data_IF_626944549041
#
_entry.id   IF_626944549041
#
_cell.length_a   1.000
_cell.length_b   1.000
_cell.length_c   1.000
_cell.angle_alpha   90.00
_cell.angle_beta   90.00
_cell.angle_gamma   90.00
#
_symmetry.space_group_name_H-M   'P 1'
#
loop_
_entity.id
_entity.type
_entity.pdbx_description
1 polymer ?
#
# COMPACT_ATOMS: atom_id res chain seq x y z
N UNK A 1 -10.62 1.77 27.46
CA UNK A 1 -9.69 1.56 25.98
C UNK A 1 -8.59 1.44 26.43
N UNK A 2 -7.70 0.67 25.62
CA UNK A 2 -6.12 0.55 25.93
C UNK A 2 -6.00 1.40 24.70
N UNK A 3 -5.28 2.74 24.98
CA UNK A 3 -4.72 3.99 23.72
C UNK A 3 -3.39 2.67 23.10
N UNK A 4 -3.99 3.24 21.29
CA UNK A 4 -2.89 2.34 20.92
C UNK A 4 -1.69 2.92 21.46
N UNK A 5 -0.25 1.91 21.43
CA UNK A 5 1.19 2.28 21.49
C UNK A 5 1.46 3.04 20.72
N UNK A 6 0.98 2.76 18.94
CA UNK A 6 1.46 3.32 18.06
C UNK A 6 0.51 4.01 17.28
N UNK A 7 1.20 5.54 16.44
CA UNK A 7 0.09 6.40 16.20
C UNK A 7 0.39 5.84 14.41
N UNK A 8 -0.47 5.85 13.38
CA UNK A 8 -0.18 5.70 11.78
C UNK A 8 -0.02 7.25 11.41
N UNK A 9 -0.02 7.72 10.71
CA UNK A 9 -0.09 8.75 9.87
C UNK A 9 0.05 8.48 8.25
N UNK A 10 -1.00 8.84 7.29
CA UNK A 10 -0.46 8.37 6.09
C UNK A 10 -0.91 9.27 5.24
N UNK A 11 -0.22 9.05 3.54
CA UNK A 11 -0.42 9.83 2.85
C UNK A 11 -0.67 9.23 1.24
N UNK A 12 -1.37 9.66 0.13
CA UNK A 12 -0.85 9.01 -0.72
C UNK A 12 -1.32 10.09 -2.48
N UNK A 13 -0.79 9.60 -3.11
CA UNK A 13 0.03 10.79 -4.60
C UNK A 13 -0.86 9.90 -5.29
N UNK A 14 -1.26 10.60 -6.45
CA UNK A 14 -2.02 9.61 -7.51
C UNK A 14 -1.77 10.40 -8.77
N UNK A 15 -1.26 9.39 -10.17
CA UNK A 15 -1.54 9.98 -11.23
C UNK A 15 -2.51 9.11 -12.18
N UNK A 16 -3.29 9.87 -12.95
CA UNK A 16 -3.85 8.81 -13.70
C UNK A 16 -3.56 8.41 -15.24
N UNK A 17 -3.18 7.63 -15.58
CA UNK A 17 -2.89 7.54 -17.30
C UNK A 17 -3.76 8.47 -18.04
N UNK A 18 -2.62 9.47 -19.24
CA UNK A 18 -3.64 10.14 -20.28
C UNK A 18 -4.13 11.22 -19.38
N UNK A 19 -5.82 10.71 -20.25
CA UNK A 19 -6.79 11.90 -19.51
C UNK A 19 -7.63 11.29 -19.15
N UNK A 20 -7.73 10.29 -18.86
CA UNK A 20 -8.95 9.23 -18.14
C UNK A 20 -9.47 9.81 -16.63
N UNK A 21 -10.73 9.94 -16.53
CA UNK A 21 -10.86 10.22 -15.33
C UNK A 21 -11.41 9.04 -14.37
N UNK A 22 -11.09 7.84 -15.15
CA UNK A 22 -10.77 7.04 -14.37
C UNK A 22 -9.33 6.38 -13.88
N UNK A 23 -9.49 5.80 -12.54
CA UNK A 23 -7.79 5.42 -12.04
C UNK A 23 -8.21 4.05 -11.80
N UNK A 24 -7.47 3.03 -12.65
CA UNK A 24 -7.73 1.29 -12.21
C UNK A 24 -7.14 1.01 -10.90
N UNK A 25 -6.28 2.02 -10.41
CA UNK A 25 -5.67 1.88 -9.22
C UNK A 25 -6.73 2.02 -8.35
N UNK A 26 -6.99 1.37 -7.12
CA UNK A 26 -8.19 1.74 -5.77
C UNK A 26 -7.29 1.52 -4.69
N UNK A 27 -7.08 1.94 -3.60
CA UNK A 27 -6.58 2.61 -2.55
C UNK A 27 -7.58 2.66 -0.71
N UNK A 28 -6.89 1.59 0.19
CA UNK A 28 -8.08 1.63 0.70
C UNK A 28 -6.50 1.96 2.22
N UNK A 29 -7.21 2.74 3.40
CA UNK A 29 -6.62 2.83 4.71
C UNK A 29 -7.81 3.31 5.47
N UNK A 30 -7.79 2.15 6.12
CA UNK A 30 -9.02 2.19 7.49
C UNK A 30 -8.43 1.98 8.83
N UNK A 31 -8.68 2.07 9.90
CA UNK A 31 -8.70 1.69 11.26
C UNK A 31 -9.68 0.79 11.73
N UNK A 32 -9.63 -0.22 11.82
CA UNK A 32 -10.08 -1.06 12.47
C UNK A 32 -10.74 -0.60 13.77
N UNK A 33 -11.70 -1.64 14.80
CA UNK A 33 -12.03 -1.28 16.11
C UNK A 33 -11.24 -2.09 17.13
N UNK A 34 -10.70 -3.03 16.49
CA UNK A 34 -9.98 -4.60 17.04
C UNK A 34 -8.09 -3.50 17.36
N UNK A 35 -8.12 -2.23 17.11
CA UNK A 35 -6.36 -1.70 17.23
C UNK A 35 -5.85 -1.99 16.27
N UNK A 36 -6.38 -2.09 14.80
CA UNK A 36 -5.15 -2.75 13.84
C UNK A 36 -5.48 -1.79 12.91
N UNK A 37 -4.91 -1.70 11.96
CA UNK A 37 -5.08 -0.83 10.42
C UNK A 37 -4.66 -1.83 9.80
N UNK A 38 -5.31 -1.21 8.26
CA UNK A 38 -5.14 -1.54 6.95
C UNK A 38 -4.79 -0.91 6.16
N UNK A 39 -4.10 -1.07 5.40
CA UNK A 39 -3.89 -0.23 4.08
C UNK A 39 -3.50 -1.20 2.77
N UNK A 40 -4.03 -1.04 2.07
CA UNK A 40 -4.46 -2.21 0.49
C UNK A 40 -4.29 -1.03 -0.64
N UNK A 41 -3.58 -1.78 -1.77
CA UNK A 41 -3.82 -1.14 -2.76
C UNK A 41 -4.31 -2.11 -4.00
N UNK A 42 -5.48 -2.04 -4.59
CA UNK A 42 -5.09 -2.83 -5.53
C UNK A 42 -5.38 -2.43 -7.04
N UNK A 43 -4.85 -3.17 -8.07
CA UNK A 43 -4.91 -2.53 -9.33
C UNK A 43 -5.64 -3.58 -10.19
N UNK A 44 -6.75 -2.87 -10.89
CA UNK A 44 -7.53 -3.53 -11.84
C UNK A 44 -7.08 -3.51 -13.34
N UNK A 45 -6.57 -5.12 -13.94
CA UNK A 45 -5.49 -5.22 -15.45
C UNK A 45 -6.32 -4.32 -16.01
N UNK A 46 -5.71 -3.65 -17.40
CA UNK A 46 -6.19 -2.77 -18.09
C UNK A 46 -6.00 -1.41 -17.71
N UNK A 47 -7.33 -0.62 -18.28
CA UNK A 47 -7.27 0.89 -17.95
C UNK A 47 -8.92 1.55 -17.79
N UNK A 48 -8.99 2.50 -17.57
CA UNK A 48 -10.11 3.18 -17.25
C UNK A 48 -11.12 2.87 -16.60
N UNK A 49 -12.52 3.28 -16.86
CA UNK A 49 -13.69 2.73 -15.68
C UNK A 49 -13.89 1.13 -15.51
N UNK A 50 -13.42 0.37 -16.56
CA UNK A 50 -13.80 -0.77 -15.68
C UNK A 50 -12.31 -1.55 -15.17
N UNK A 51 -11.25 -0.92 -15.06
CA UNK A 51 -10.17 -1.32 -14.15
C UNK A 51 -10.60 -0.50 -13.12
N UNK A 52 -10.66 0.54 -13.00
CA UNK A 52 -11.27 1.39 -12.01
C UNK A 52 -12.59 0.15 -10.81
N UNK A 53 -14.18 -0.17 -11.54
CA UNK A 53 -14.80 -0.80 -11.25
C UNK A 53 -13.84 -1.88 -10.25
N UNK A 54 -13.33 -3.05 -10.90
CA UNK A 54 -13.09 -4.29 -10.36
C UNK A 54 -11.80 -3.68 -9.29
N UNK A 55 -11.10 -3.14 -9.52
CA UNK A 55 -9.92 -2.72 -8.28
C UNK A 55 -10.77 -2.35 -7.37
N UNK A 56 -11.91 -1.46 -7.56
CA UNK A 56 -12.72 -1.27 -6.13
C UNK A 56 -13.51 -2.37 -5.09
N UNK A 57 -14.25 -3.18 -6.62
CA UNK A 57 -14.83 -3.95 -5.85
C UNK A 57 -14.23 -4.80 -4.95
N UNK A 58 -12.83 -5.27 -5.12
CA UNK A 58 -11.48 -5.98 -4.78
C UNK A 58 -11.65 -5.08 -3.06
N UNK A 59 -11.32 -3.91 -3.15
CA UNK A 59 -11.00 -3.14 -1.76
C UNK A 59 -12.42 -3.26 -1.44
N UNK A 60 -13.72 -2.98 -1.47
CA UNK A 60 -14.71 -2.77 -0.85
C UNK A 60 -15.54 -4.08 -0.27
N UNK A 61 -14.80 -5.29 -0.64
CA UNK A 61 -15.22 -6.17 -0.61
C UNK A 61 -14.28 -6.94 0.77
N UNK A 62 -13.05 -6.22 0.16
CA UNK A 62 -11.51 -6.56 1.53
C UNK A 62 -12.02 -6.01 2.62
N UNK A 63 -12.44 -4.90 2.98
CA UNK A 63 -13.07 -3.98 4.33
C UNK A 63 -14.07 -4.45 4.77
N UNK A 64 -15.16 -4.68 3.65
CA UNK A 64 -16.35 -4.94 4.46
C UNK A 64 -15.98 -6.99 5.24
N UNK A 65 -14.92 -7.39 4.68
CA UNK A 65 -14.94 -8.88 5.28
C UNK A 65 -14.35 -8.79 6.44
N UNK A 66 -12.82 -7.76 6.36
CA UNK A 66 -12.15 -7.53 7.81
C UNK A 66 -13.19 -7.07 8.67
N UNK A 67 -14.12 -5.81 8.76
CA UNK A 67 -14.64 -5.10 9.42
C UNK A 67 -15.38 -6.12 10.37
N UNK A 68 -16.21 -7.15 9.52
CA UNK A 68 -17.08 -8.65 9.67
C UNK A 68 -16.07 -9.40 10.83
N UNK A 69 -14.99 -9.06 10.68
CA UNK A 69 -14.32 -9.98 11.53
C UNK A 69 -13.28 -11.10 10.96
N UNK A 70 -13.99 -10.98 9.36
CA UNK A 70 -13.05 -12.11 9.06
C UNK A 70 -11.43 -12.17 9.08
N UNK A 71 -10.66 -13.30 9.28
CA UNK A 71 -9.37 -13.32 8.94
C UNK A 71 -8.91 -13.02 7.78
N UNK A 72 -7.34 -12.47 7.43
CA UNK A 72 -7.21 -12.03 6.07
C UNK A 72 -7.23 -12.65 5.42
N UNK A 73 -7.12 -14.21 5.65
CA UNK A 73 -6.73 -15.58 4.80
C UNK A 73 -8.44 -15.76 3.78
N UNK A 74 -9.29 -15.85 4.84
CA UNK A 74 -10.62 -16.34 4.82
C UNK A 74 -11.32 -15.52 3.40
N UNK A 75 -11.36 -13.85 3.88
CA UNK A 75 -11.62 -12.48 3.38
C UNK A 75 -10.89 -12.54 1.95
N UNK A 76 -9.85 -13.40 1.51
CA UNK A 76 -8.94 -13.23 0.19
C UNK A 76 -9.53 -14.33 -0.56
N UNK A 77 -9.78 -15.30 0.47
CA UNK A 77 -10.30 -16.83 -0.45
C UNK A 77 -12.08 -16.70 -0.79
N UNK A 78 -12.67 -15.80 -0.06
CA UNK A 78 -14.23 -15.41 -0.62
C UNK A 78 -13.95 -15.03 -1.56
N UNK A 79 -13.63 -13.55 -1.45
CA UNK A 79 -13.30 -12.17 -2.63
C UNK A 79 -13.00 -12.88 -3.85
N UNK A 80 -11.88 -14.05 -4.01
CA UNK A 80 -11.58 -14.44 -5.29
C UNK A 80 -12.96 -15.29 -5.78
N UNK A 81 -13.07 -16.26 -5.12
CA UNK A 81 -14.10 -17.11 -5.18
C UNK A 81 -15.34 -16.21 -5.85
N UNK A 82 -15.95 -15.41 -4.86
CA UNK A 82 -17.30 -14.33 -5.50
C UNK A 82 -16.30 -13.63 -6.59
N UNK A 83 -15.46 -13.10 -6.99
CA UNK A 83 -14.89 -12.63 -8.17
C UNK A 83 -15.12 -13.64 -9.25
N UNK A 84 -14.59 -14.63 -9.20
CA UNK A 84 -14.55 -15.62 -10.30
C UNK A 84 -16.10 -16.51 -10.57
N UNK A 85 -16.71 -16.20 -9.35
CA UNK A 85 -18.24 -17.20 -9.43
C UNK A 85 -19.35 -15.87 -10.17
N UNK A 86 -19.13 -14.51 -10.05
CA UNK A 86 -19.52 -13.52 -9.97
C UNK A 86 -19.48 -12.94 -11.35
N UNK A 87 -19.01 -13.69 -12.38
CA UNK A 87 -18.62 -13.27 -13.65
C UNK A 87 -18.13 -12.00 -13.18
N UNK A 88 -17.19 -12.04 -12.79
CA UNK A 88 -15.70 -10.80 -12.96
C UNK A 88 -15.51 -10.65 -14.36
N UNK A 89 -15.34 -9.59 -14.36
CA UNK A 89 -15.61 -8.92 -16.02
C UNK A 89 -14.08 -10.24 -17.16
N UNK A 90 -13.51 -11.35 -16.08
CA UNK A 90 -12.60 -12.18 -16.12
C UNK A 90 -10.92 -11.29 -16.43
N UNK A 91 -10.84 -10.14 -16.15
CA UNK A 91 -9.12 -9.69 -15.70
C UNK A 91 -8.91 -9.15 -14.54
N UNK A 92 -7.97 -9.71 -14.50
CA UNK A 92 -7.06 -10.10 -12.75
C UNK A 92 -7.19 -9.05 -12.45
N UNK A 93 -6.92 -8.89 -11.03
CA UNK A 93 -6.60 -7.85 -9.92
C UNK A 93 -5.72 -8.26 -9.12
N UNK A 94 -4.48 -7.05 -9.26
CA UNK A 94 -3.36 -7.40 -8.50
C UNK A 94 -3.81 -6.91 -7.43
N UNK A 95 -3.43 -7.42 -5.83
CA UNK A 95 -3.68 -6.51 -4.79
C UNK A 95 -2.00 -6.66 -3.61
N UNK A 96 -2.19 -5.50 -3.65
CA UNK A 96 -0.87 -5.15 -1.85
C UNK A 96 -1.57 -5.33 -0.64
N UNK A 97 -1.60 -5.85 0.34
CA UNK A 97 -2.42 -5.59 1.42
C UNK A 97 -1.38 -5.62 2.83
N UNK A 98 -1.61 -4.52 3.67
CA UNK A 98 -0.90 -4.42 4.83
C UNK A 98 -1.50 -4.42 6.24
N UNK A 99 -1.61 -5.11 6.95
CA UNK A 99 -2.71 -4.97 8.22
C UNK A 99 -1.57 -4.83 9.81
N UNK A 100 -1.74 -3.85 10.33
CA UNK A 100 -1.04 -3.29 11.60
C UNK A 100 -1.22 -3.24 12.38
N UNK A 101 -0.85 -4.28 13.60
CA UNK A 101 -1.44 -4.32 14.95
C UNK A 101 -0.66 -3.10 15.39
N UNK A 102 -1.35 -1.83 15.99
CA UNK A 102 -1.04 -0.73 16.22
C UNK A 102 -0.32 -0.76 18.14
N UNK A 103 -0.93 -1.79 18.42
CA UNK A 103 -0.31 -2.15 20.12
C UNK A 103 0.96 -2.80 19.77
N UNK A 104 0.97 -3.83 18.86
CA UNK A 104 2.23 -4.06 18.59
C UNK A 104 3.56 -4.01 17.88
N UNK A 105 3.08 -3.49 16.91
CA UNK A 105 3.42 -2.77 15.58
C UNK A 105 3.98 -4.03 14.83
N UNK A 106 3.31 -5.31 14.80
CA UNK A 106 3.60 -6.19 14.18
C UNK A 106 2.66 -6.45 12.66
N UNK A 107 3.33 -5.99 11.64
CA UNK A 107 3.03 -6.15 10.28
C UNK A 107 2.59 -7.24 10.22
N UNK A 108 1.64 -7.51 8.80
CA UNK A 108 1.03 -8.92 8.20
C UNK A 108 1.08 -8.04 6.97
N UNK A 109 1.48 -8.41 5.13
CA UNK A 109 1.84 -8.31 4.24
C UNK A 109 1.39 -9.27 3.53
N UNK A 110 0.25 -9.06 2.49
CA UNK A 110 -0.35 -10.40 2.07
C UNK A 110 -0.21 -10.00 0.32
N UNK A 111 0.13 -10.39 -0.69
CA UNK A 111 0.12 -9.96 -1.89
C UNK A 111 -0.19 -10.51 -2.82
N UNK A 112 -0.88 -10.41 -3.42
CA UNK A 112 -1.38 -11.47 -5.21
C UNK A 112 -1.15 -10.85 -6.21
N UNK A 113 0.36 -11.03 -6.89
CA UNK A 113 0.44 -10.24 -8.22
C UNK A 113 1.26 -9.11 -8.21
N UNK A 114 0.92 -8.47 -6.87
CA UNK A 114 1.70 -7.21 -6.68
C UNK A 114 2.76 -7.01 -6.69
N UNK A 115 3.19 -5.58 -6.96
CA UNK A 115 4.68 -5.10 -6.93
C UNK A 115 4.97 -5.06 -5.59
N UNK A 116 6.33 -4.74 -5.40
CA UNK A 116 7.43 -4.64 -3.89
C UNK A 116 6.64 -3.71 -3.31
N UNK A 117 6.34 -4.01 -1.57
CA UNK A 117 6.75 -2.98 -0.76
C UNK A 117 7.55 -2.86 -0.42
N UNK A 118 7.92 -1.20 0.43
CA UNK A 118 8.99 -0.93 1.11
C UNK A 118 8.64 -0.82 2.09
N UNK A 119 10.06 -1.16 3.22
CA UNK A 119 9.67 -0.51 4.77
C UNK A 119 11.33 0.54 4.60
N UNK A 120 11.39 1.67 4.69
CA UNK A 120 12.50 2.22 5.29
C UNK A 120 12.36 2.61 6.77
N UNK A 121 13.38 2.26 7.47
CA UNK A 121 14.13 1.86 8.38
C UNK A 121 15.50 3.13 8.44
N UNK A 122 14.99 4.14 9.00
CA UNK A 122 16.56 4.75 9.21
C UNK A 122 17.27 4.94 8.07
N UNK A 123 18.64 4.02 8.28
CA UNK A 123 19.00 4.14 7.15
C UNK A 123 19.16 2.97 5.77
N UNK A 124 18.40 2.12 5.97
CA UNK A 124 18.31 1.35 4.93
C UNK A 124 16.83 1.01 4.37
N UNK A 125 16.56 0.13 3.77
CA UNK A 125 15.36 -0.15 2.43
C UNK A 125 14.76 -1.38 2.53
N UNK A 126 14.64 -2.06 3.19
CA UNK A 126 14.17 -3.29 2.81
C UNK A 126 12.82 -3.37 1.55
N UNK A 127 12.79 -4.67 0.71
CA UNK A 127 12.14 -5.01 -0.24
C UNK A 127 11.28 -5.96 0.11
N UNK A 128 9.90 -5.73 0.15
CA UNK A 128 9.01 -7.13 0.32
C UNK A 128 8.77 -7.35 -1.37
N UNK A 129 8.79 -8.66 -1.74
CA UNK A 129 8.39 -9.17 -3.47
C UNK A 129 7.51 -10.18 -3.16
N UNK A 130 7.04 -10.22 -4.03
CA UNK A 130 6.04 -11.64 -4.46
C UNK A 130 6.04 -11.92 -5.88
N UNK A 131 5.83 -12.76 -5.85
CA UNK A 131 6.01 -14.13 -7.23
C UNK A 131 4.83 -14.79 -7.24
N UNK A 132 3.34 -14.19 -6.63
CA UNK A 132 2.11 -15.07 -7.03
C UNK A 132 1.15 -14.73 -8.20
N UNK A 133 0.45 -14.76 -8.11
CA UNK A 133 -0.52 -14.64 -9.71
C UNK A 133 -2.05 -13.45 -8.86
N UNK A 134 -2.17 -13.18 -9.73
CA UNK A 134 -3.46 -11.87 -9.39
C UNK A 134 -5.06 -12.70 -8.83
N UNK A 135 -5.57 -11.81 -8.17
CA UNK A 135 -7.01 -12.71 -7.62
C UNK A 135 -8.04 -13.14 -9.54
N UNK A 136 -8.38 -14.05 -9.39
CA UNK A 136 -9.37 -14.52 -10.74
C UNK A 136 -8.71 -15.02 -11.36
N UNK A 137 -7.85 -15.43 -11.61
CA UNK A 137 -6.63 -16.19 -12.56
C UNK A 137 -6.91 -17.81 -11.60
N UNK A 138 -6.37 -18.02 -10.49
CA UNK A 138 -6.98 -19.10 -10.47
C UNK A 138 -7.78 -19.40 -9.46
N UNK A 139 -8.74 -20.72 -9.33
CA UNK A 139 -10.00 -21.11 -7.71
C UNK A 139 -9.23 -20.88 -6.80
N UNK A 140 -8.12 -21.55 -7.04
CA UNK A 140 -7.50 -21.33 -5.04
C UNK A 140 -5.98 -20.43 -5.31
N UNK A 141 -6.32 -19.70 -4.34
CA UNK A 141 -5.31 -18.46 -4.60
C UNK A 141 -4.01 -18.72 -4.05
N UNK A 142 -2.86 -18.41 -4.56
CA UNK A 142 -1.94 -19.00 -3.89
C UNK A 142 -1.48 -17.27 -3.51
N UNK A 143 -0.61 -16.72 -2.16
CA UNK A 143 -0.70 -15.55 -2.05
C UNK A 143 0.63 -15.55 -1.20
N UNK A 144 1.47 -14.59 -1.00
CA UNK A 144 2.45 -14.50 0.15
C UNK A 144 2.05 -13.66 1.02
N UNK A 145 2.28 -13.97 2.08
CA UNK A 145 2.10 -13.57 3.25
C UNK A 145 3.70 -13.37 4.22
N UNK A 146 4.17 -11.87 4.16
CA UNK A 146 5.18 -11.66 5.01
C UNK A 146 4.72 -10.78 6.71
N UNK A 147 5.12 -11.19 7.71
CA UNK A 147 5.28 -10.70 9.44
C UNK A 147 6.65 -9.99 9.16
N UNK A 148 6.19 -8.51 9.33
CA UNK A 148 7.78 -7.82 9.62
C UNK A 148 7.11 -6.97 11.09
N UNK A 149 7.91 -6.93 12.41
CA UNK A 149 7.69 -6.05 13.22
C UNK A 149 8.60 -4.67 12.48
N UNK A 150 7.48 -3.57 12.65
CA UNK A 150 7.98 -2.29 12.64
C UNK A 150 7.82 -1.79 14.30
N UNK A 151 8.95 -0.62 13.63
CA UNK A 151 9.65 0.51 14.64
C UNK A 151 9.17 1.95 14.76
N UNK A 152 9.39 2.83 15.34
CA UNK A 152 8.94 3.61 15.65
C UNK A 152 9.74 4.63 14.65
N UNK A 153 9.54 5.61 13.21
CA UNK A 153 9.85 6.03 12.62
C UNK A 153 9.96 5.42 11.05
N UNK A 154 9.31 3.79 11.32
CA UNK A 154 9.36 3.43 10.23
C UNK A 154 8.78 3.82 9.14
N UNK A 155 8.85 3.47 7.95
CA UNK A 155 7.85 4.08 6.66
C UNK A 155 7.43 3.25 5.53
N UNK A 156 6.37 2.59 5.50
CA UNK A 156 6.00 1.78 4.57
C UNK A 156 5.70 2.34 3.45
N UNK A 157 6.06 2.27 2.06
CA UNK A 157 5.66 2.27 1.08
C UNK A 157 5.36 1.40 0.04
N UNK A 158 4.38 1.86 0.21
CA UNK A 158 3.23 0.76 -1.45
C UNK A 158 3.28 1.17 -2.54
N UNK A 159 3.42 0.48 -3.42
CA UNK A 159 3.39 1.34 -5.31
C UNK A 159 2.27 0.69 -5.82
N UNK A 160 1.72 1.03 -7.02
CA UNK A 160 1.44 0.56 -8.40
C UNK A 160 2.24 0.31 -9.71
N UNK A 161 2.04 -0.56 -9.94
CA UNK A 161 2.98 -1.24 -11.03
C UNK A 161 3.53 0.21 -12.37
N UNK A 162 2.25 0.95 -12.41
CA UNK A 162 2.92 2.07 -13.16
C UNK A 162 3.44 3.48 -12.14
N UNK A 163 3.86 3.05 -11.57
CA UNK A 163 5.05 3.80 -10.91
C UNK A 163 6.44 3.21 -10.97
N UNK A 164 6.61 1.71 -10.76
CA UNK A 164 7.59 1.38 -10.73
C UNK A 164 8.08 1.32 -12.69
N UNK A 165 7.20 1.32 -13.68
CA UNK A 165 7.20 0.99 -14.84
C UNK A 165 7.57 2.42 -15.65
N UNK A 166 7.37 3.52 -14.61
CA UNK A 166 8.48 4.86 -15.28
C UNK A 166 9.89 5.06 -15.29
N UNK A 167 10.46 3.74 -14.35
CA UNK A 167 11.66 4.10 -13.98
C UNK A 167 12.24 3.45 -14.64
N UNK A 168 13.32 3.60 -15.82
CA UNK A 168 14.21 3.26 -17.14
C UNK A 168 15.30 2.50 -16.63
N UNK A 169 15.14 1.53 -15.82
CA UNK A 169 16.06 0.56 -15.25
C UNK A 169 15.68 -1.19 -15.09
N UNK A 170 16.76 -2.01 -15.51
CA UNK A 170 16.48 -2.98 -15.23
C UNK A 170 15.79 -3.68 -13.80
N UNK A 171 16.71 -2.95 -12.68
CA UNK A 171 16.30 -3.54 -11.40
C UNK A 171 15.30 -1.98 -10.57
N UNK A 172 13.85 -2.03 -11.20
CA UNK A 172 12.86 -1.10 -10.61
C UNK A 172 12.82 -0.77 -9.31
N UNK A 173 13.02 -1.91 -8.44
CA UNK A 173 13.18 -2.17 -6.92
C UNK A 173 13.74 -1.39 -6.42
N UNK A 174 15.17 -2.07 -6.53
CA UNK A 174 16.16 -1.25 -5.76
C UNK A 174 16.35 0.38 -6.42
N UNK A 175 15.99 0.44 -7.95
CA UNK A 175 16.30 1.97 -7.63
C UNK A 175 15.16 2.84 -7.16
N UNK A 176 13.68 2.15 -6.64
CA UNK A 176 12.66 2.59 -5.97
C UNK A 176 13.35 3.41 -4.27
N UNK A 177 13.87 1.65 -4.14
CA UNK A 177 14.66 1.99 -2.62
C UNK A 177 15.41 2.74 -2.41
N UNK A 178 16.31 3.36 -3.52
CA UNK A 178 17.27 4.27 -3.20
C UNK A 178 16.80 5.59 -3.24
N UNK A 179 15.26 6.04 -3.93
CA UNK A 179 14.91 6.65 -4.16
C UNK A 179 14.40 7.33 -2.79
N UNK A 180 13.48 6.24 -2.25
CA UNK A 180 13.14 6.45 -1.14
C UNK A 180 14.03 6.20 0.34
N UNK A 181 15.38 6.09 0.34
CA UNK A 181 16.56 6.32 1.22
C UNK A 181 16.92 7.78 1.11
N UNK A 182 16.83 8.37 0.40
CA UNK A 182 17.41 9.54 -0.31
C UNK A 182 16.55 10.50 0.08
N UNK A 183 15.26 10.19 0.21
CA UNK A 183 14.28 11.55 0.78
C UNK A 183 14.61 12.00 2.53
N UNK A 184 14.64 13.21 2.62
CA UNK A 184 14.72 13.70 3.88
C UNK A 184 13.49 13.66 4.70
N UNK A 185 12.41 13.92 3.98
CA UNK A 185 11.21 14.20 4.10
C UNK A 185 10.49 13.56 4.91
N UNK A 186 9.46 13.70 5.77
CA UNK A 186 9.17 12.56 6.98
C UNK A 186 7.67 13.08 7.05
N UNK A 187 7.05 13.61 6.48
CA UNK A 187 5.28 13.95 6.11
C UNK A 187 4.96 12.59 5.03
N UNK A 188 4.15 11.80 5.26
CA UNK A 188 3.91 10.68 4.62
C UNK A 188 3.35 11.13 3.03
N UNK A 189 2.41 12.30 3.49
CA UNK A 189 2.02 13.00 2.24
C UNK A 189 3.07 13.25 1.43
N UNK A 190 4.19 14.42 1.89
CA UNK A 190 5.18 14.96 1.02
C UNK A 190 5.52 14.17 0.62
N UNK A 191 5.88 13.18 1.36
CA UNK A 191 6.86 11.74 0.87
C UNK A 191 6.47 11.31 -0.55
N UNK A 192 4.77 10.77 -0.54
CA UNK A 192 4.12 9.98 -1.63
C UNK A 192 4.37 10.77 -2.91
N UNK A 193 4.00 12.17 -2.56
CA UNK A 193 4.15 13.61 -3.86
C UNK A 193 5.24 13.25 -4.68
N UNK A 194 6.27 13.76 -3.49
CA UNK A 194 8.16 13.50 -3.47
C UNK A 194 8.00 12.20 -4.70
N UNK A 195 7.73 10.83 -3.74
CA UNK A 195 8.28 9.61 -5.21
C UNK A 195 7.76 9.39 -5.99
N UNK A 196 6.13 9.88 -6.34
CA UNK A 196 5.44 9.86 -7.38
C UNK A 196 6.08 10.89 -8.06
N UNK A 197 6.76 12.11 -7.82
CA UNK A 197 7.05 13.16 -9.36
C UNK A 197 8.53 12.53 -9.80
N UNK A 198 9.30 12.32 -8.87
CA UNK A 198 10.49 11.59 -9.15
C UNK A 198 10.54 10.03 -9.86
N UNK A 199 9.17 9.35 -9.82
CA UNK A 199 8.97 8.17 -10.80
C UNK A 199 8.35 8.83 -12.45
N UNK A 200 7.66 9.85 -12.03
CA UNK A 200 7.17 10.04 -13.43
C UNK A 200 8.00 11.60 -14.33
N UNK A 201 9.33 12.28 -13.61
CA UNK A 201 10.33 12.85 -14.32
C UNK A 201 11.31 11.89 -15.03
N UNK A 202 11.21 10.20 -14.97
CA UNK A 202 11.46 9.87 -16.16
C UNK A 202 11.09 9.68 -17.33
N UNK A 203 9.56 9.72 -17.62
CA UNK A 203 8.88 9.63 -18.33
C UNK A 203 8.07 11.42 -18.67
N UNK A 204 8.89 12.45 -18.76
CA UNK A 204 8.55 13.57 -19.02
C UNK A 204 7.46 14.34 -18.29
N UNK A 205 7.22 14.12 -17.11
CA UNK A 205 5.98 14.17 -16.33
C UNK A 205 4.77 13.76 -16.69
N UNK A 206 5.00 12.61 -17.51
CA UNK A 206 3.79 11.69 -17.85
C UNK A 206 3.39 9.66 -17.68
N UNK A 207 2.46 10.05 -16.68
CA UNK A 207 2.25 8.53 -16.47
C UNK A 207 1.82 7.66 -18.26
N UNK A 208 2.58 6.87 -17.79
CA UNK A 208 2.38 5.34 -19.06
C UNK A 208 1.41 4.36 -18.59
N UNK A 209 1.30 4.41 -17.36
CA UNK A 209 -0.20 3.67 -16.20
C UNK A 209 -0.63 4.47 -15.45
N UNK A 210 -1.69 4.03 -14.98
CA UNK A 210 -2.36 4.04 -13.23
C UNK A 210 -1.11 4.38 -12.51
N UNK A 211 -0.75 5.37 -11.64
CA UNK A 211 0.10 5.39 -10.56
C UNK A 211 -0.28 5.99 -9.19
N UNK A 212 -0.32 5.23 -8.11
CA UNK A 212 -0.54 4.83 -7.26
C UNK A 212 0.68 5.06 -6.08
N UNK A 213 0.81 5.63 -5.28
CA UNK A 213 1.74 6.15 -3.97
C UNK A 213 1.12 6.12 -2.92
N UNK A 214 1.80 5.10 -2.18
CA UNK A 214 0.92 5.42 -0.76
C UNK A 214 1.64 5.09 0.42
N UNK A 215 2.18 5.91 1.41
CA UNK A 215 2.74 6.08 2.07
C UNK A 215 1.90 6.20 4.01
N UNK A 216 2.76 4.96 4.36
CA UNK A 216 2.10 4.95 6.28
C UNK A 216 3.73 5.17 6.80
N UNK A 217 3.35 6.21 7.58
CA UNK A 217 5.02 6.30 8.52
C UNK A 217 3.89 5.53 10.29
N UNK A 218 4.66 4.97 10.78
CA UNK A 218 4.56 5.00 12.44
C UNK A 218 5.24 4.87 12.93
N UNK A 219 4.43 5.88 14.40
CA UNK A 219 5.28 6.60 15.78
C UNK A 219 4.62 6.28 16.75
N UNK A 220 5.68 5.64 17.60
CA UNK A 220 5.64 5.93 18.99
C UNK A 220 5.12 7.03 19.91
N UNK A 221 3.15 6.86 20.33
CA UNK A 221 2.58 7.69 21.01
C UNK A 221 3.21 8.23 21.96
N UNK A 222 4.30 7.36 22.97
CA UNK A 222 5.10 8.10 24.07
C UNK A 222 6.38 8.90 23.90
N UNK A 223 6.86 8.75 22.77
CA UNK A 223 7.63 9.64 22.06
C UNK A 223 7.40 11.01 21.73
N UNK A 224 5.87 10.73 20.94
CA UNK A 224 5.27 12.55 20.60
C UNK A 224 5.12 13.13 21.88
N UNK A 225 5.01 12.87 23.22
CA UNK A 225 4.67 13.74 24.11
C UNK A 225 5.73 13.83 25.07
N UNK A 226 7.11 13.49 24.49
CA UNK A 226 8.64 13.96 25.20
C UNK A 226 9.29 14.63 24.78
N UNK A 227 8.60 15.23 23.64
CA UNK A 227 9.17 16.81 23.47
C UNK A 227 9.29 17.82 24.29
N UNK A 228 10.52 18.57 24.77
CA UNK A 228 10.82 19.37 26.06
C UNK A 228 9.40 20.52 25.03
N UNK A 229 8.56 21.13 26.19
CA UNK A 229 7.77 22.51 25.98
C UNK A 229 8.40 23.78 25.70
N UNK A 230 8.99 24.43 24.72
CA UNK A 230 9.56 25.64 24.55
C UNK A 230 9.75 26.60 26.28
N UNK A 231 8.81 26.31 27.16
CA UNK A 231 8.36 26.94 28.21
C UNK A 231 9.25 26.56 29.21
N UNK A 232 10.53 25.31 29.34
CA UNK A 232 11.50 25.02 30.68
C UNK A 232 13.14 25.35 30.72
N UNK A 233 12.58 26.49 29.72
CA UNK A 233 13.88 27.21 29.78
C UNK A 233 13.89 28.53 30.39
N UNK A 234 13.95 28.69 31.53
CA UNK A 234 13.76 29.89 32.12
C UNK A 234 14.93 30.21 32.99
#
# INVERSE_FOLDING_TARGET
>A
IQEDRFKLLSGVARMNKGKSHFNGDNFLISRLECGKAIAAIADGMGSGKRAYIESRMVIELMENCIDAGFDEKASIDLINSAYIAGGGTGNPVTMDMSVIDCQSGYMHCMKLGAVSTFIRRDKWVEIIQSTTLPMGVLEQVDYDCTTKKLYDGDYIVMVSDGVLDNIPCVNKEERMAQMIHALTIREPSAMAEKLLEQSLAYNDMKASDDCTVLVLGLFDTCLLYTSPSPRDCS
#
